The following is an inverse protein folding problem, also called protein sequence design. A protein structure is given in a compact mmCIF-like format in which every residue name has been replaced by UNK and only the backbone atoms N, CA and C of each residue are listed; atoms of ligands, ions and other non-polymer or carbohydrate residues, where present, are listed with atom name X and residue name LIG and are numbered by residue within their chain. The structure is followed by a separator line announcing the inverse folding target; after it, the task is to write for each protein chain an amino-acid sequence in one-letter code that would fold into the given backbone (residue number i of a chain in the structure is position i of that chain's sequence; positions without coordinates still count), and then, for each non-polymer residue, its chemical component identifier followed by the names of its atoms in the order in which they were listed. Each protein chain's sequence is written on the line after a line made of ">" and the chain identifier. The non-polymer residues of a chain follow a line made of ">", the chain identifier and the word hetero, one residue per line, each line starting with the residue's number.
data_IF_858375614531
#
_entry.id   IF_858375614531
#
_cell.length_a   1.000
_cell.length_b   1.000
_cell.length_c   1.000
_cell.angle_alpha   90.00
_cell.angle_beta   90.00
_cell.angle_gamma   90.00
#
_symmetry.space_group_name_H-M   'P 1'
#
loop_
_entity.id
_entity.type
_entity.pdbx_description
1 polymer ?
#
# COMPACT_ATOMS: atom_id res chain seq x y z
N UNK A 1 13.64 2.39 -2.46
CA UNK A 1 12.14 1.82 -1.17
C UNK A 1 12.09 0.61 -1.10
N UNK A 2 11.61 0.09 0.12
CA UNK A 2 11.28 -1.24 0.67
C UNK A 2 9.86 -1.47 1.24
N UNK A 3 9.12 -1.38 0.41
CA UNK A 3 7.47 -1.62 1.14
C UNK A 3 7.33 -3.04 1.76
N UNK A 4 6.21 -3.04 3.12
CA UNK A 4 6.57 -4.36 3.92
C UNK A 4 5.91 -5.80 3.00
N UNK A 5 4.54 -5.07 2.30
CA UNK A 5 3.80 -5.99 1.53
C UNK A 5 3.69 -5.36 0.39
N UNK A 6 3.82 -5.36 -0.71
CA UNK A 6 3.85 -5.45 -2.55
C UNK A 6 2.54 -6.26 -2.99
N UNK A 7 2.28 -6.34 -4.26
CA UNK A 7 1.22 -6.96 -5.10
C UNK A 7 1.69 -6.57 -6.56
N UNK A 8 1.95 -7.43 -7.72
CA UNK A 8 2.19 -7.43 -8.38
C UNK A 8 1.42 -8.32 -9.49
N UNK A 9 0.42 -8.20 -10.09
CA UNK A 9 -0.63 -8.87 -11.15
C UNK A 9 0.28 -9.33 -12.19
N UNK A 10 0.14 -10.69 -12.47
CA UNK A 10 0.47 -11.68 -13.39
C UNK A 10 1.66 -11.24 -15.00
N UNK A 11 0.05 -10.13 -15.32
CA UNK A 11 0.40 -9.78 -16.56
C UNK A 11 1.54 -8.69 -16.79
N UNK A 12 2.25 -8.50 -15.30
CA UNK A 12 3.51 -7.33 -15.37
C UNK A 12 4.69 -8.39 -14.69
N UNK A 13 4.61 -9.29 -14.62
CA UNK A 13 5.56 -9.92 -14.05
C UNK A 13 6.99 -9.38 -14.40
N UNK A 14 7.42 -8.93 -15.53
CA UNK A 14 8.40 -8.10 -15.95
C UNK A 14 8.88 -6.98 -15.54
N UNK A 15 8.20 -6.91 -14.48
CA UNK A 15 8.91 -5.72 -13.55
C UNK A 15 9.57 -6.30 -12.73
N UNK A 16 9.32 -7.58 -12.69
CA UNK A 16 10.10 -8.19 -11.55
C UNK A 16 11.88 -8.36 -12.42
N UNK A 17 12.70 -7.95 -11.54
CA UNK A 17 14.14 -8.43 -12.31
C UNK A 17 15.08 -9.08 -10.50
N UNK A 18 16.04 -9.63 -11.33
CA UNK A 18 17.33 -10.39 -10.17
C UNK A 18 17.10 -9.80 -8.89
N UNK A 19 17.29 -8.22 -8.97
CA UNK A 19 17.73 -7.37 -8.04
C UNK A 19 16.66 -6.64 -7.17
N UNK A 20 15.47 -6.70 -8.05
CA UNK A 20 14.04 -5.96 -7.25
C UNK A 20 12.98 -6.24 -7.89
N UNK A 21 12.30 -5.28 -8.08
CA UNK A 21 11.32 -4.17 -8.48
C UNK A 21 11.44 -3.02 -9.67
N UNK A 22 11.91 -3.34 -10.71
CA UNK A 22 11.38 -2.04 -11.25
C UNK A 22 10.70 -1.38 -11.75
N UNK A 23 10.05 -0.56 -11.85
CA UNK A 23 9.17 0.33 -11.72
C UNK A 23 7.96 0.24 -10.55
N UNK A 24 6.62 0.73 -10.75
CA UNK A 24 5.31 0.49 -9.55
C UNK A 24 5.00 -0.42 -9.73
N UNK A 25 5.04 -1.57 -8.36
CA UNK A 25 4.21 -2.40 -7.69
C UNK A 25 2.44 -1.84 -8.25
N UNK A 26 1.26 -3.07 -8.63
CA UNK A 26 0.46 -2.34 -8.50
C UNK A 26 -0.66 -1.99 -7.62
N UNK A 27 -0.36 -2.30 -6.14
CA UNK A 27 -0.67 -2.41 -4.74
C UNK A 27 0.66 -2.23 -3.40
N UNK A 28 0.43 -1.65 -2.74
CA UNK A 28 1.60 -1.47 -2.21
C UNK A 28 0.50 -1.24 -0.10
N UNK A 29 1.07 -2.05 0.53
CA UNK A 29 0.42 -1.95 1.97
C UNK A 29 1.67 -1.23 3.33
N UNK A 30 1.50 -0.62 3.50
CA UNK A 30 2.89 -0.28 4.75
C UNK A 30 1.60 -0.48 6.28
N UNK A 31 2.57 -0.99 7.03
CA UNK A 31 2.12 -1.35 8.25
C UNK A 31 3.15 -0.32 9.04
N UNK A 32 2.45 0.44 10.03
CA UNK A 32 3.25 1.43 10.68
C UNK A 32 3.57 1.14 11.77
N UNK A 33 5.02 1.64 12.18
CA UNK A 33 6.23 0.94 13.60
C UNK A 33 6.09 2.67 14.21
N UNK A 34 6.17 2.71 15.25
CA UNK A 34 6.14 3.41 15.83
C UNK A 34 7.68 4.55 15.88
N UNK A 35 8.93 3.65 15.78
CA UNK A 35 9.84 4.01 15.10
C UNK A 35 10.79 5.00 14.13
N UNK A 36 9.36 5.09 12.83
CA UNK A 36 9.79 5.47 11.79
C UNK A 36 9.09 6.33 10.55
N UNK A 37 8.10 7.28 11.82
CA UNK A 37 7.44 8.23 11.39
C UNK A 37 8.35 8.98 10.03
N UNK A 38 8.91 9.80 10.23
CA UNK A 38 9.57 10.28 8.91
C UNK A 38 9.93 9.64 7.44
N UNK A 39 10.39 8.18 8.17
CA UNK A 39 10.82 7.63 7.11
C UNK A 39 9.64 7.06 6.09
N UNK A 40 8.03 6.61 6.93
CA UNK A 40 7.19 6.89 6.38
C UNK A 40 6.36 7.94 5.42
N UNK A 41 6.60 8.67 5.91
CA UNK A 41 6.23 10.24 5.07
C UNK A 41 6.68 9.95 3.78
N UNK A 42 8.50 10.36 4.11
CA UNK A 42 9.12 10.13 2.20
C UNK A 42 8.55 8.92 1.76
N UNK A 43 8.56 7.66 1.80
CA UNK A 43 7.85 6.61 0.97
C UNK A 43 6.64 6.77 0.17
N UNK A 44 5.55 7.52 1.56
CA UNK A 44 4.09 7.78 1.03
C UNK A 44 4.23 8.37 0.03
N UNK A 45 4.89 9.64 0.09
CA UNK A 45 5.28 10.90 -0.95
C UNK A 45 5.93 10.59 -2.55
N UNK A 46 6.63 9.27 -2.00
CA UNK A 46 7.12 8.76 -3.53
C UNK A 46 5.99 7.69 -3.93
N UNK A 47 5.54 7.18 -3.11
CA UNK A 47 4.69 6.38 -3.53
C UNK A 47 3.49 6.94 -4.65
N UNK A 48 2.66 8.28 -3.45
CA UNK A 48 1.79 8.86 -4.71
C UNK A 48 2.54 9.60 -6.14
N UNK A 49 3.64 9.82 -5.71
CA UNK A 49 4.22 10.36 -6.87
C UNK A 49 4.11 9.85 -8.47
N UNK A 50 4.01 7.88 -7.87
CA UNK A 50 3.82 6.85 -9.01
C UNK A 50 2.97 6.62 -8.83
N UNK A 51 1.72 7.40 -8.56
CA UNK A 51 0.43 7.05 -8.54
C UNK A 51 0.10 4.93 -8.46
N UNK A 52 0.74 5.49 -7.35
CA UNK A 52 0.72 3.36 -6.51
C UNK A 52 -0.58 3.83 -5.42
N UNK A 53 -1.78 2.49 -5.23
CA UNK A 53 -2.98 2.35 -4.54
C UNK A 53 -1.84 2.33 -3.09
N UNK A 54 -2.22 2.75 -2.05
CA UNK A 54 -1.61 2.23 -1.21
C UNK A 54 -2.62 2.12 0.29
N UNK A 55 -2.41 1.25 1.29
CA UNK A 55 -3.20 1.02 2.08
C UNK A 55 -2.01 1.28 3.37
N UNK A 56 -2.52 1.63 4.23
CA UNK A 56 -1.72 1.95 5.91
C UNK A 56 -2.60 1.12 6.65
N UNK A 57 -1.68 0.18 7.22
CA UNK A 57 -2.62 0.17 8.58
C UNK A 57 -1.60 0.27 9.90
N UNK A 58 -2.57 0.45 10.89
CA UNK A 58 -1.71 0.83 12.18
C UNK A 58 -2.03 -0.27 12.78
N UNK A 59 -1.13 -1.67 13.56
CA UNK A 59 -1.65 -2.59 14.17
C UNK A 59 -2.06 -2.26 15.54
N UNK A 60 -1.63 -0.93 16.15
CA UNK A 60 -1.62 -0.63 17.39
C UNK A 60 -3.03 -0.27 17.66
N UNK A 61 -3.44 0.64 16.97
CA UNK A 61 -4.96 1.17 16.67
C UNK A 61 -5.54 0.59 16.23
N UNK A 62 -5.67 -0.57 15.27
CA UNK A 62 -6.50 -1.49 14.60
C UNK A 62 -6.68 -0.11 13.56
N UNK A 63 -6.76 1.04 12.99
CA UNK A 63 -6.92 1.27 12.29
C UNK A 63 -6.71 1.47 10.85
N UNK A 64 -7.07 1.74 9.83
CA UNK A 64 -6.77 1.56 8.37
C UNK A 64 -6.83 3.04 8.12
N UNK A 65 -5.72 3.48 7.15
CA UNK A 65 -6.35 4.40 5.82
C UNK A 65 -5.71 3.95 3.98
N UNK A 66 -6.77 4.04 4.07
CA UNK A 66 -6.79 3.50 2.19
C UNK A 66 -7.03 5.14 1.32
N UNK A 67 -5.84 4.82 0.09
CA UNK A 67 -5.36 5.65 -0.66
C UNK A 67 -5.73 5.49 -1.60
N UNK A 68 -7.35 5.34 -2.49
CA UNK A 68 -7.28 5.14 -3.94
C UNK A 68 -6.70 6.47 -4.68
N UNK A 69 -6.35 6.13 -5.95
CA UNK A 69 -6.05 7.16 -6.77
C UNK A 69 -7.33 6.90 -7.88
N UNK A 70 -8.36 7.56 -7.61
CA UNK A 70 -9.16 7.75 -8.15
C UNK A 70 -9.64 9.07 -9.29
N UNK A 71 -9.70 9.01 -10.48
CA UNK A 71 -10.09 10.68 -11.21
C UNK A 71 -8.31 11.47 -10.68
N UNK A 72 -7.38 10.47 -10.40
CA UNK A 72 -5.94 11.75 -9.92
C UNK A 72 -6.37 12.30 -8.24
N UNK A 73 -7.27 11.93 -8.08
CA UNK A 73 -7.81 12.05 -6.35
C UNK A 73 -7.50 10.96 -4.97
N UNK A 74 -7.00 11.38 -4.28
CA UNK A 74 -7.05 10.39 -2.68
C UNK A 74 -8.95 10.41 -2.41
N UNK A 75 -9.42 9.17 -1.87
CA UNK A 75 -10.52 8.62 -0.91
C UNK A 75 -9.96 8.01 -0.42
N UNK A 76 -10.31 8.45 0.66
CA UNK A 76 -10.27 7.48 2.59
C UNK A 76 -11.71 7.10 2.38
N UNK A 77 -11.70 5.80 1.97
CA UNK A 77 -12.85 4.78 2.69
C UNK A 77 -12.86 4.18 3.99
N UNK A 78 -14.13 3.95 4.40
CA UNK A 78 -14.02 3.62 6.26
C UNK A 78 -14.13 2.04 5.62
N UNK A 79 -13.51 1.71 6.68
CA UNK A 79 -12.68 0.24 6.88
C UNK A 79 -13.48 -0.10 8.15
N UNK A 80 -13.78 -1.70 8.48
CA UNK A 80 -13.85 -1.98 9.68
C UNK A 80 -12.57 -2.49 10.63
N UNK A 81 -12.80 -1.59 12.01
CA UNK A 81 -11.45 -1.86 12.95
C UNK A 81 -10.75 -3.68 12.85
N UNK A 82 -9.59 -3.60 12.42
CA UNK A 82 -8.97 -4.75 12.44
C UNK A 82 -9.15 -5.57 11.22
N UNK A 83 -10.07 -4.71 9.87
CA UNK A 83 -10.12 -5.66 8.90
C UNK A 83 -9.87 -4.96 7.83
N UNK A 84 -9.43 -5.35 6.53
CA UNK A 84 -9.13 -4.58 5.18
C UNK A 84 -9.47 -5.49 4.58
N UNK A 85 -10.33 -5.88 3.53
CA UNK A 85 -10.92 -5.77 2.09
C UNK A 85 -10.85 -5.52 1.22
N UNK A 86 -9.44 -6.22 0.30
CA UNK A 86 -8.71 -5.34 -0.97
C UNK A 86 -9.69 -5.55 -2.09
N UNK A 87 -10.91 -4.71 -2.74
CA UNK A 87 -12.01 -5.21 -3.92
C UNK A 87 -10.64 -5.79 -5.13
N UNK A 88 -9.44 -5.42 -5.34
CA UNK A 88 -9.14 -5.65 -6.70
C UNK A 88 -8.50 -6.43 -6.70
N UNK A 89 -8.15 -7.58 -5.77
CA UNK A 89 -7.23 -8.81 -5.54
C UNK A 89 -8.48 -10.01 -4.86
N UNK A 90 -9.69 -9.36 -4.09
CA UNK A 90 -10.34 -10.38 -3.68
C UNK A 90 -9.33 -11.00 -2.11
N UNK A 91 -8.61 -10.20 -1.90
CA UNK A 91 -7.92 -10.17 -0.39
C UNK A 91 -8.72 -10.15 0.51
N UNK A 92 -8.65 -10.10 1.77
CA UNK A 92 -9.09 -9.75 3.39
C UNK A 92 -7.70 -10.11 4.34
N UNK A 93 -7.39 -8.97 5.13
CA UNK A 93 -6.67 -9.01 6.10
C UNK A 93 -7.00 -8.59 7.30
N UNK A 94 -6.47 -9.30 8.19
CA UNK A 94 -6.93 -9.30 9.69
C UNK A 94 -5.88 -8.87 10.41
N UNK A 95 -6.06 -7.81 11.50
CA UNK A 95 -4.88 -7.57 12.48
C UNK A 95 -5.42 -7.36 13.15
#
# INVERSE_FOLDING_TARGET
>A
MQPDILFIKKERESIIQNQGIYGAPDLIIEILSTNKIHDQERKLELYRQNLVPEYIIDPETKDLWHYLLKDNRYIQKSSDKGKLFIEQISLELIF
#
